data_IF_911177450557
#
_entry.id   IF_911177450557
#
_cell.length_a   1.000
_cell.length_b   1.000
_cell.length_c   1.000
_cell.angle_alpha   90.00
_cell.angle_beta   90.00
_cell.angle_gamma   90.00
#
_symmetry.space_group_name_H-M   'P 1'
#
loop_
_entity.id
_entity.type
_entity.pdbx_description
1 polymer ?
#
# COMPACT_ATOMS: atom_id res chain seq x y z
N UNK A 1 4.89 23.03 -19.69
CA UNK A 1 5.79 21.78 -19.51
C UNK A 1 6.14 20.96 -18.54
N UNK A 2 5.04 19.84 -18.70
CA UNK A 2 5.75 18.97 -17.12
C UNK A 2 6.72 18.01 -17.65
N UNK A 3 7.93 18.39 -16.81
CA UNK A 3 8.91 17.34 -17.06
C UNK A 3 8.47 15.85 -16.82
N UNK A 4 9.29 14.41 -17.84
CA UNK A 4 8.79 13.30 -18.00
C UNK A 4 9.91 12.67 -16.23
N UNK A 5 9.66 12.39 -15.93
CA UNK A 5 10.18 11.58 -14.36
C UNK A 5 11.47 10.81 -15.54
N UNK A 6 12.64 10.92 -15.21
CA UNK A 6 13.78 10.06 -15.76
C UNK A 6 13.73 8.69 -15.55
N UNK A 7 14.33 7.72 -16.16
CA UNK A 7 14.67 6.69 -16.42
C UNK A 7 14.50 5.88 -15.15
N UNK A 8 15.46 6.40 -14.50
CA UNK A 8 15.91 6.26 -12.99
C UNK A 8 14.88 6.42 -11.86
N UNK A 9 14.12 8.03 -11.54
CA UNK A 9 12.63 7.66 -11.00
C UNK A 9 11.46 6.46 -11.22
N UNK A 10 11.26 6.22 -12.51
CA UNK A 10 10.50 5.57 -12.97
C UNK A 10 11.27 3.68 -12.51
N UNK A 11 12.05 3.31 -12.43
CA UNK A 11 12.57 2.57 -11.69
C UNK A 11 12.79 2.39 -10.14
N UNK A 12 12.87 3.34 -9.70
CA UNK A 12 12.86 3.78 -8.44
C UNK A 12 11.38 3.43 -7.81
N UNK A 13 10.69 4.04 -8.29
CA UNK A 13 8.86 4.31 -7.61
C UNK A 13 8.52 2.80 -7.89
N UNK A 14 9.11 1.94 -8.93
CA UNK A 14 8.48 0.43 -9.37
C UNK A 14 9.46 -0.28 -8.09
N UNK A 15 10.40 0.15 -7.49
CA UNK A 15 11.55 -0.91 -6.88
C UNK A 15 10.66 -1.18 -5.17
N UNK A 16 9.89 -0.74 -4.72
CA UNK A 16 9.07 -1.01 -3.28
C UNK A 16 8.31 -1.78 -3.91
N UNK A 17 7.44 -1.95 -4.98
CA UNK A 17 6.31 -2.75 -5.17
C UNK A 17 7.16 -4.91 -5.72
N UNK A 18 8.61 -4.42 -6.58
CA UNK A 18 9.13 -5.24 -6.62
C UNK A 18 10.31 -6.20 -5.71
N UNK A 19 10.55 -5.22 -4.06
CA UNK A 19 10.85 -6.18 -3.19
C UNK A 19 10.07 -6.55 -2.36
N UNK A 20 8.72 -6.15 -2.25
CA UNK A 20 7.45 -6.80 -1.84
C UNK A 20 7.24 -8.29 -2.27
N UNK A 21 6.95 -7.96 -3.72
CA UNK A 21 6.86 -8.89 -4.61
C UNK A 21 8.03 -10.40 -4.54
N UNK A 22 9.01 -10.04 -4.28
CA UNK A 22 9.81 -10.48 -4.56
C UNK A 22 10.12 -11.28 -2.76
N UNK A 23 9.49 -10.65 -2.03
CA UNK A 23 9.43 -11.02 -0.31
C UNK A 23 8.71 -12.43 -0.16
N UNK A 24 7.55 -12.55 -0.73
CA UNK A 24 6.32 -13.23 -1.30
C UNK A 24 6.46 -13.95 -2.08
N UNK A 25 7.43 -14.31 -3.53
CA UNK A 25 7.44 -14.97 -4.45
C UNK A 25 8.55 -15.93 -3.55
N UNK A 26 9.55 -15.53 -2.92
CA UNK A 26 10.77 -16.69 -2.04
C UNK A 26 9.89 -16.96 -0.69
N UNK A 27 8.69 -16.88 -0.36
CA UNK A 27 8.28 -17.11 0.87
C UNK A 27 8.98 -16.74 2.18
N UNK A 28 9.88 -15.78 1.96
CA UNK A 28 10.65 -15.03 3.47
C UNK A 28 9.95 -14.13 4.04
N UNK A 29 8.69 -13.86 3.90
CA UNK A 29 7.51 -12.97 4.64
C UNK A 29 7.32 -13.42 6.13
N UNK A 30 7.91 -14.53 5.92
CA UNK A 30 7.62 -14.68 7.63
C UNK A 30 9.10 -15.47 8.41
N UNK A 31 9.77 -14.42 7.64
CA UNK A 31 11.33 -14.80 8.30
C UNK A 31 11.21 -13.02 8.81
N UNK A 32 11.28 -12.99 10.07
CA UNK A 32 11.73 -11.72 10.93
C UNK A 32 12.61 -10.58 10.22
N UNK A 33 14.07 -11.47 9.83
CA UNK A 33 15.02 -10.75 10.12
C UNK A 33 14.62 -10.66 8.31
N UNK A 34 13.70 -10.60 7.33
CA UNK A 34 13.86 -10.65 5.99
C UNK A 34 12.86 -9.53 6.12
N UNK A 35 11.78 -9.67 6.71
CA UNK A 35 10.50 -9.02 7.04
C UNK A 35 11.02 -7.29 7.12
N UNK A 36 11.95 -7.69 8.50
CA UNK A 36 13.01 -6.11 9.27
C UNK A 36 13.52 -5.22 8.46
N UNK A 37 14.20 -6.57 7.51
CA UNK A 37 15.65 -6.05 6.93
C UNK A 37 14.30 -5.01 5.83
N UNK A 38 13.60 -5.03 4.94
CA UNK A 38 12.16 -4.57 3.95
C UNK A 38 12.02 -3.31 4.61
N UNK A 39 11.77 -3.88 5.94
CA UNK A 39 10.74 -2.02 6.40
C UNK A 39 11.81 -1.62 7.00
N UNK A 40 13.21 -1.58 7.37
CA UNK A 40 14.45 -1.05 7.20
C UNK A 40 14.68 -0.13 5.74
N UNK A 41 14.86 -0.70 4.85
CA UNK A 41 15.24 -0.52 3.70
C UNK A 41 14.03 0.72 3.36
N UNK A 42 12.71 0.57 3.11
CA UNK A 42 11.69 1.18 3.02
C UNK A 42 12.03 2.87 3.86
N UNK A 43 12.05 2.43 4.88
CA UNK A 43 12.02 3.52 6.32
C UNK A 43 12.87 4.42 5.93
N UNK A 44 14.73 3.67 5.50
CA UNK A 44 15.72 4.95 5.03
C UNK A 44 15.43 5.12 3.93
N UNK A 45 14.72 4.73 2.90
CA UNK A 45 14.32 5.14 1.52
C UNK A 45 13.66 6.41 2.19
N UNK A 46 12.69 6.43 2.37
CA UNK A 46 11.99 7.86 2.74
C UNK A 46 12.34 8.79 3.04
N UNK A 47 13.36 8.51 4.52
CA UNK A 47 14.22 9.29 5.26
C UNK A 47 14.98 10.16 4.06
N UNK A 48 15.86 9.25 3.43
CA UNK A 48 17.03 9.84 2.41
C UNK A 48 16.19 10.87 1.12
N UNK A 49 14.88 10.53 0.95
CA UNK A 49 14.25 11.00 0.08
C UNK A 49 13.71 11.93 0.52
N UNK A 50 13.13 12.37 1.92
CA UNK A 50 12.74 13.50 2.62
C UNK A 50 14.01 14.47 2.63
N UNK A 51 15.07 14.24 3.05
CA UNK A 51 16.33 14.75 2.56
C UNK A 51 16.70 15.58 1.15
N UNK A 52 16.46 14.92 0.26
CA UNK A 52 16.20 15.19 -0.71
C UNK A 52 15.50 15.51 -1.82
N UNK A 53 15.19 16.67 -1.06
CA UNK A 53 13.74 17.77 -2.24
C UNK A 53 12.19 17.14 -2.80
N UNK A 54 12.36 15.70 -2.42
CA UNK A 54 10.72 15.05 -2.25
C UNK A 54 10.46 14.93 -3.77
N UNK A 55 11.59 13.88 -4.18
CA UNK A 55 11.46 13.54 -5.39
C UNK A 55 10.37 12.47 -5.37
N UNK A 56 9.46 12.44 -6.99
CA UNK A 56 8.66 11.83 -7.73
C UNK A 56 8.36 10.46 -7.28
N UNK A 57 9.77 9.91 -7.40
CA UNK A 57 9.90 8.22 -6.95
C UNK A 57 9.41 7.82 -5.71
N UNK A 58 9.61 8.70 -4.85
CA UNK A 58 9.14 8.67 -2.79
C UNK A 58 7.69 8.16 -2.73
N UNK A 59 6.97 8.92 -3.56
CA UNK A 59 5.34 8.67 -3.34
C UNK A 59 5.07 6.97 -3.12
N UNK A 60 5.40 6.00 -4.03
CA UNK A 60 4.95 4.41 -3.74
C UNK A 60 5.75 4.00 -2.18
N UNK A 61 6.86 4.85 -2.23
CA UNK A 61 7.60 4.16 -0.42
C UNK A 61 6.57 4.54 0.29
N UNK A 62 5.86 5.68 0.05
CA UNK A 62 5.51 6.30 1.78
C UNK A 62 4.29 5.50 1.71
N UNK A 63 3.23 4.68 0.47
CA UNK A 63 2.40 4.03 0.75
C UNK A 63 2.97 2.70 1.29
N UNK A 64 3.94 2.30 1.20
CA UNK A 64 4.61 0.89 1.75
C UNK A 64 4.81 1.39 3.51
N UNK A 65 5.19 2.68 3.26
CA UNK A 65 5.65 2.71 4.67
C UNK A 65 4.42 3.17 6.12
N UNK A 66 3.54 2.95 5.27
CA UNK A 66 2.18 3.03 6.10
C UNK A 66 1.66 2.16 6.13
N UNK A 67 2.45 0.59 5.45
CA UNK A 67 1.32 -0.46 6.16
C UNK A 67 2.30 -0.84 7.29
N UNK A 68 3.25 -0.72 7.72
CA UNK A 68 3.93 -0.67 9.23
C UNK A 68 3.07 -0.01 10.30
N UNK A 69 2.85 1.03 10.13
CA UNK A 69 2.10 1.97 10.59
C UNK A 69 0.42 1.38 11.32
N UNK A 70 -0.41 0.69 9.97
CA UNK A 70 -1.66 0.71 9.96
C UNK A 70 -1.56 -0.87 10.57
N UNK A 71 -0.35 -1.60 10.38
CA UNK A 71 -0.84 -3.06 10.81
C UNK A 71 0.00 -3.33 12.46
N UNK A 72 0.35 -2.31 12.90
CA UNK A 72 0.68 -1.79 14.27
C UNK A 72 -0.21 -1.20 15.13
N UNK A 73 -1.10 -0.15 14.45
CA UNK A 73 -1.86 0.55 14.83
C UNK A 73 -2.93 -1.23 15.21
N UNK A 74 -3.74 -1.83 14.37
CA UNK A 74 -4.32 -2.86 14.44
C UNK A 74 -3.98 -3.78 15.81
N UNK A 75 -2.70 -4.11 15.40
CA UNK A 75 -1.86 -4.97 16.36
C UNK A 75 -2.20 -4.41 18.26
N UNK A 76 -1.93 -2.92 18.01
CA UNK A 76 -2.78 -1.85 18.99
C UNK A 76 -3.69 -2.70 19.86
N UNK A 77 -4.95 -2.65 19.26
CA UNK A 77 -6.05 -3.09 19.15
C UNK A 77 -5.97 -4.72 20.59
N UNK A 78 -5.22 -5.67 19.80
CA UNK A 78 -5.28 -6.84 20.61
C UNK A 78 -4.29 -7.01 22.40
N UNK A 79 -3.40 -5.56 22.15
CA UNK A 79 -2.66 -6.03 23.88
C UNK A 79 -3.30 -5.64 24.60
N UNK A 80 -3.19 -6.47 25.71
CA UNK A 80 -3.56 -6.43 27.22
C UNK A 80 -3.89 -5.44 27.61
N UNK A 81 -5.13 -5.12 28.15
CA UNK A 81 -5.93 -4.26 28.15
C UNK A 81 -5.68 -2.76 29.18
N UNK A 82 -4.01 -3.23 29.91
CA UNK A 82 -3.52 -1.96 31.12
C UNK A 82 -2.83 -1.26 29.42
N UNK A 83 -2.09 -1.63 28.95
CA UNK A 83 -0.97 -1.22 28.04
C UNK A 83 -1.14 -0.81 26.42
N UNK A 84 -3.02 -1.05 26.08
CA UNK A 84 -3.79 -0.10 24.83
C UNK A 84 -3.68 0.88 25.12
N UNK A 85 -4.64 1.45 26.80
CA UNK A 85 -4.74 2.77 26.75
C UNK A 85 -3.02 3.90 26.40
N UNK A 86 -2.14 3.61 27.24
CA UNK A 86 -1.42 4.62 26.86
C UNK A 86 -0.23 3.93 25.81
N UNK A 87 -0.26 2.96 24.71
CA UNK A 87 -0.08 2.73 23.84
C UNK A 87 -0.95 4.13 22.29
N UNK A 88 -2.45 3.82 22.86
CA UNK A 88 -3.11 4.20 21.76
C UNK A 88 -2.88 6.01 22.22
N UNK A 89 -2.71 6.53 23.57
CA UNK A 89 -2.38 7.71 23.89
C UNK A 89 -1.18 8.25 23.13
N UNK A 90 -0.14 7.22 22.78
CA UNK A 90 0.97 7.99 22.45
C UNK A 90 1.50 7.60 20.70
N UNK A 91 0.36 6.59 20.51
CA UNK A 91 0.47 6.10 18.97
C UNK A 91 -0.68 6.82 18.28
N UNK A 92 -1.50 7.43 18.57
CA UNK A 92 -2.81 7.74 18.11
C UNK A 92 -2.22 9.18 17.51
N UNK A 93 -1.28 10.09 18.09
CA UNK A 93 -0.92 11.40 17.71
C UNK A 93 -0.25 11.36 17.09
N UNK A 94 1.23 10.03 16.87
CA UNK A 94 2.12 9.87 16.18
C UNK A 94 1.86 9.98 15.07
N UNK A 95 0.44 8.64 15.12
CA UNK A 95 0.09 8.20 13.39
C UNK A 95 -0.39 8.94 12.82
N UNK A 96 -1.37 10.14 13.26
CA UNK A 96 -2.14 11.06 12.95
C UNK A 96 -1.00 12.18 12.56
N UNK A 97 0.10 12.45 13.13
CA UNK A 97 1.31 13.62 12.44
C UNK A 97 1.89 12.95 11.34
N UNK A 98 2.05 11.64 11.20
CA UNK A 98 2.71 11.20 10.13
C UNK A 98 1.82 11.24 8.74
N UNK A 99 0.55 10.68 9.44
CA UNK A 99 -0.42 10.75 7.84
C UNK A 99 -0.79 12.73 7.54
N UNK A 100 -0.70 13.05 8.56
CA UNK A 100 -0.78 14.45 8.31
C UNK A 100 0.16 14.98 7.20
N UNK A 101 1.49 14.92 7.98
CA UNK A 101 2.46 15.25 7.50
C UNK A 101 2.44 14.67 5.69
N UNK A 102 2.09 13.64 5.49
CA UNK A 102 2.72 12.38 4.03
C UNK A 102 1.52 13.11 3.37
N UNK A 103 0.17 13.37 3.55
CA UNK A 103 -1.08 13.94 3.09
C UNK A 103 -0.88 15.25 2.66
N UNK A 104 -0.05 16.36 3.49
CA UNK A 104 0.07 17.46 3.19
C UNK A 104 1.33 17.38 2.14
N UNK A 105 2.19 16.55 2.24
CA UNK A 105 3.12 16.50 1.24
C UNK A 105 2.48 16.21 -0.25
N UNK A 106 1.47 15.45 -0.40
CA UNK A 106 1.24 14.86 -1.63
C UNK A 106 0.24 15.41 -2.26
N UNK A 107 -0.71 16.15 -1.36
CA UNK A 107 -1.46 16.65 -1.38
C UNK A 107 -1.09 18.17 -2.06
N UNK A 108 -0.18 18.83 -1.58
CA UNK A 108 0.99 19.46 -2.14
C UNK A 108 1.10 20.22 -3.63
N UNK A 109 1.18 18.83 -4.12
CA UNK A 109 2.32 18.65 -5.49
C UNK A 109 1.10 18.31 -6.74
N UNK A 110 -0.13 17.35 -6.05
CA UNK A 110 -0.90 17.35 -7.13
C UNK A 110 -1.35 15.72 -6.75
N UNK A 111 -2.65 15.87 -6.35
CA UNK A 111 -3.92 14.96 -5.82
C UNK A 111 -3.87 13.32 -6.63
N UNK A 112 -3.00 13.49 -7.68
CA UNK A 112 -2.75 11.65 -8.56
C UNK A 112 -1.74 11.22 -7.69
N UNK A 113 -0.73 11.78 -6.98
CA UNK A 113 0.45 11.52 -6.38
C UNK A 113 -0.16 11.30 -5.06
N UNK A 114 -1.07 11.54 -4.36
CA UNK A 114 -2.08 10.63 -3.38
C UNK A 114 -2.61 9.30 -3.93
N UNK A 115 -3.43 9.68 -4.98
CA UNK A 115 -4.01 8.13 -5.40
C UNK A 115 -2.52 6.81 -5.52
N UNK A 116 -1.53 7.32 -6.14
CA UNK A 116 -0.56 6.49 -6.57
C UNK A 116 0.29 6.03 -5.21
N UNK A 117 0.21 6.77 -3.98
CA UNK A 117 0.79 6.41 -2.65
C UNK A 117 -0.02 5.90 -1.94
N UNK A 118 -1.54 5.77 -2.23
CA UNK A 118 -2.21 5.42 -1.68
C UNK A 118 -2.56 3.89 -2.43
N UNK A 119 -2.37 3.36 -3.13
CA UNK A 119 -2.67 2.21 -4.60
C UNK A 119 -2.17 1.01 -3.56
N UNK A 120 -0.88 0.81 -2.56
CA UNK A 120 -0.42 -0.23 -2.08
C UNK A 120 -1.62 -0.69 -1.27
N UNK A 121 -2.46 0.42 -0.97
CA UNK A 121 -3.48 0.04 1.02
C UNK A 121 -4.62 -0.95 0.15
N UNK A 122 -5.52 -0.30 -0.70
CA UNK A 122 -6.60 -1.24 -1.67
C UNK A 122 -6.00 -2.70 -2.05
N UNK A 123 -5.09 -2.76 -2.64
CA UNK A 123 -4.23 -4.18 -3.15
C UNK A 123 -4.38 -4.99 -1.22
N UNK A 124 -3.89 -4.32 0.03
CA UNK A 124 -3.22 -4.87 0.85
C UNK A 124 -4.22 -5.23 1.62
N UNK A 125 -5.72 -4.33 1.80
CA UNK A 125 -7.14 -4.78 1.93
C UNK A 125 -8.41 -5.59 0.94
N UNK A 126 -7.58 -5.79 0.09
CA UNK A 126 -8.54 -6.35 -0.55
C UNK A 126 -7.62 -8.25 -0.87
N UNK A 127 -6.37 -8.34 -0.25
CA UNK A 127 -6.02 -9.63 -0.55
C UNK A 127 -6.31 -10.40 1.96
N UNK A 128 -5.88 -9.07 2.48
CA UNK A 128 -6.54 -9.44 3.89
C UNK A 128 -8.16 -9.58 4.00
N UNK A 129 -8.50 -9.14 3.14
CA UNK A 129 -10.47 -9.42 3.06
C UNK A 129 -10.77 -11.16 2.52
N UNK A 130 -9.63 -10.94 1.35
CA UNK A 130 -10.00 -12.38 0.74
C UNK A 130 -9.81 -13.18 1.35
N UNK A 131 -8.49 -13.80 1.72
CA UNK A 131 -8.12 -14.50 3.12
C UNK A 131 -9.17 -14.58 4.27
N UNK A 132 -10.25 -14.51 4.44
CA UNK A 132 -11.27 -14.74 5.10
C UNK A 132 -11.09 -14.21 6.65
N UNK A 133 -9.34 -13.84 7.19
CA UNK A 133 -9.51 -13.48 8.65
C UNK A 133 -8.25 -12.91 8.43
N UNK A 134 -8.70 -11.55 8.81
CA UNK A 134 -7.13 -10.56 8.58
C UNK A 134 -6.64 -10.81 10.08
N UNK A 135 -7.80 -11.28 11.02
CA UNK A 135 -7.19 -11.04 12.41
C UNK A 135 -6.36 -12.21 12.83
N UNK A 136 -6.85 -12.88 12.37
CA UNK A 136 -6.09 -14.51 12.35
C UNK A 136 -4.59 -14.72 11.49
N UNK A 137 -4.80 -13.78 10.83
CA UNK A 137 -3.85 -13.86 9.89
C UNK A 137 -2.40 -13.07 10.72
N UNK A 138 -3.13 -11.68 11.30
CA UNK A 138 -1.55 -10.82 11.99
C UNK A 138 -1.48 -11.51 12.87
N UNK A 139 -2.64 -12.37 13.73
CA UNK A 139 -2.13 -13.19 15.18
C UNK A 139 -1.42 -14.74 14.66
N UNK A 140 -1.69 -15.49 13.88
CA UNK A 140 -1.51 -16.65 13.49
C UNK A 140 -0.80 -16.52 11.67
N UNK A 141 0.43 -15.92 11.85
CA UNK A 141 1.35 -15.61 10.37
C UNK A 141 1.53 -16.85 10.62
N UNK A 142 1.92 -18.12 11.00
CA UNK A 142 2.02 -19.11 10.73
C UNK A 142 1.75 -20.52 10.10
N UNK A 143 0.11 -20.50 10.79
CA UNK A 143 -0.75 -21.54 9.99
C UNK A 143 -1.26 -20.75 8.72
N UNK A 144 -0.89 -19.16 8.36
CA UNK A 144 -1.20 -19.07 6.94
C UNK A 144 -0.86 -19.75 5.78
N UNK A 145 -0.03 -20.29 5.82
CA UNK A 145 0.59 -20.85 4.35
C UNK A 145 0.01 -21.45 3.59
N UNK A 146 -1.41 -22.69 4.27
CA UNK A 146 -1.59 -23.45 3.51
C UNK A 146 -2.93 -23.08 2.75
N UNK A 147 -3.06 -21.93 2.73
CA UNK A 147 -4.14 -20.87 2.36
C UNK A 147 -4.17 -19.67 1.39
N UNK A 148 -3.12 -19.40 1.94
CA UNK A 148 -2.36 -18.06 1.31
C UNK A 148 -2.21 -18.27 -0.40
N UNK A 149 -2.96 -17.49 -1.11
CA UNK A 149 -2.93 -17.59 -2.70
C UNK A 149 -1.54 -16.63 -3.24
N UNK A 150 -0.18 -16.86 -2.52
CA UNK A 150 0.72 -16.01 -2.29
C UNK A 150 1.12 -16.24 -4.56
N UNK A 151 1.02 -17.10 -5.38
CA UNK A 151 0.97 -16.36 -6.67
C UNK A 151 -0.24 -15.27 -7.09
N UNK A 152 -1.17 -15.25 -6.57
CA UNK A 152 -2.18 -14.04 -7.05
C UNK A 152 -1.77 -13.02 -5.86
N UNK A 153 -0.95 -12.71 -5.01
CA UNK A 153 -0.65 -11.54 -4.35
C UNK A 153 0.82 -10.91 -4.79
N UNK A 154 1.59 -12.06 -5.35
CA UNK A 154 2.56 -11.56 -5.94
C UNK A 154 2.09 -10.77 -7.55
N UNK A 155 1.59 -11.25 -8.52
CA UNK A 155 1.00 -10.96 -9.41
C UNK A 155 0.13 -9.43 -9.08
N UNK A 156 -0.71 -9.42 -8.39
CA UNK A 156 -0.80 -7.91 -7.77
C UNK A 156 -0.06 -7.01 -7.50
N UNK A 157 1.32 -7.51 -6.61
CA UNK A 157 2.30 -6.25 -6.96
C UNK A 157 3.13 -6.24 -7.64
N UNK A 158 3.35 -7.10 -8.70
CA UNK A 158 3.78 -6.94 -10.12
C UNK A 158 2.86 -6.03 -11.02
N UNK A 159 1.91 -6.47 -10.97
CA UNK A 159 0.75 -5.55 -12.00
C UNK A 159 0.93 -3.51 -11.77
N UNK A 160 0.65 -3.49 -9.45
CA UNK A 160 1.35 -2.67 -9.14
C UNK A 160 2.71 -2.21 -9.62
N UNK A 161 4.16 -2.53 -9.47
CA UNK A 161 5.03 -2.09 -10.18
C UNK A 161 4.99 -1.56 -11.60
N UNK A 162 4.53 -2.89 -12.69
CA UNK A 162 4.09 -1.95 -13.96
C UNK A 162 3.39 -1.12 -13.98
N UNK A 163 2.38 -0.80 -13.08
CA UNK A 163 1.56 0.33 -13.21
C UNK A 163 2.54 1.82 -12.41
N UNK A 164 3.05 1.46 -11.34
CA UNK A 164 4.12 2.64 -11.33
C UNK A 164 5.15 3.08 -11.75
N UNK A 165 5.54 2.60 -12.89
CA UNK A 165 6.61 2.73 -13.53
C UNK A 165 5.67 3.39 -14.95
N UNK A 166 4.65 3.14 -15.23
CA UNK A 166 4.54 3.76 -16.43
C UNK A 166 3.22 5.27 -16.16
N UNK A 167 3.03 5.16 -14.98
CA UNK A 167 2.56 6.57 -14.15
C UNK A 167 3.62 7.54 -14.40
N UNK A 168 4.61 7.21 -13.84
CA UNK A 168 5.65 7.96 -14.29
C UNK A 168 6.51 8.65 -15.63
N UNK A 169 5.86 7.64 -16.55
CA UNK A 169 6.45 7.72 -18.32
C UNK A 169 5.43 8.35 -18.31
N UNK A 170 4.25 8.63 -18.08
CA UNK A 170 3.21 9.31 -19.24
C UNK A 170 3.09 10.73 -18.49
N UNK A 171 2.52 11.88 -19.44
CA UNK A 171 2.40 12.46 -19.44
C UNK A 171 1.28 13.20 -18.95
N UNK A 172 -0.09 12.37 -19.92
CA UNK A 172 -1.51 12.74 -19.79
C UNK A 172 -1.97 12.57 -18.88
N UNK A 173 -3.06 12.98 -18.36
CA UNK A 173 -3.48 12.76 -16.86
C UNK A 173 -4.68 12.08 -16.35
N UNK A 174 -5.40 11.99 -17.53
CA UNK A 174 -6.40 10.97 -17.79
C UNK A 174 -6.06 9.72 -17.76
N UNK A 175 -4.81 9.19 -18.60
CA UNK A 175 -3.87 8.36 -18.64
C UNK A 175 -3.12 7.47 -17.75
N UNK A 176 -2.84 8.57 -16.78
CA UNK A 176 -2.19 7.91 -15.81
C UNK A 176 -3.31 7.85 -14.47
N UNK A 177 -4.68 7.93 -14.68
CA UNK A 177 -5.71 7.82 -13.66
C UNK A 177 -5.70 6.68 -14.15
N UNK A 178 -6.28 6.34 -15.87
CA UNK A 178 -6.85 4.84 -16.32
C UNK A 178 -5.47 3.98 -15.66
N UNK A 179 -3.94 4.17 -15.80
CA UNK A 179 -3.22 3.29 -15.39
C UNK A 179 -3.10 3.22 -14.22
N UNK A 180 -3.86 3.46 -13.05
CA UNK A 180 -4.01 3.70 -11.55
C UNK A 180 -5.26 2.89 -11.37
N UNK A 181 -6.18 3.64 -11.96
CA UNK A 181 -7.60 2.39 -11.93
C UNK A 181 -7.79 1.19 -12.43
N UNK A 182 -7.29 0.91 -13.63
CA UNK A 182 -7.48 -0.48 -14.39
C UNK A 182 -6.84 -1.57 -13.89
N UNK A 183 -5.78 -1.39 -13.32
CA UNK A 183 -4.63 -2.46 -12.34
C UNK A 183 -5.39 -2.55 -10.82
N UNK A 184 -5.70 -1.51 -10.01
CA UNK A 184 -6.63 -1.69 -9.20
C UNK A 184 -8.00 -2.48 -9.35
N UNK A 185 -8.78 -2.38 -9.93
CA UNK A 185 -10.24 -2.87 -10.70
C UNK A 185 -9.94 -4.12 -10.87
N UNK A 186 -8.82 -4.70 -11.41
CA UNK A 186 -8.04 -5.89 -12.21
C UNK A 186 -7.96 -6.83 -10.62
N UNK A 187 -7.31 -6.44 -9.91
CA UNK A 187 -6.75 -7.13 -8.99
C UNK A 187 -8.40 -7.33 -7.63
N UNK A 188 -8.96 -6.26 -7.79
CA UNK A 188 -10.47 -6.23 -6.84
C UNK A 188 -11.17 -7.28 -7.34
N UNK A 189 -11.43 -7.66 -9.04
CA UNK A 189 -12.21 -8.51 -9.41
C UNK A 189 -11.34 -9.95 -9.35
N UNK A 190 -9.96 -10.21 -9.71
CA UNK A 190 -9.39 -11.34 -9.20
C UNK A 190 -10.15 -12.05 -7.85
N UNK A 191 -9.74 -10.86 -6.67
CA UNK A 191 -9.71 -11.37 -5.29
C UNK A 191 -11.10 -11.84 -5.32
N UNK A 192 -12.39 -11.07 -5.73
CA UNK A 192 -13.61 -11.69 -5.49
C UNK A 192 -13.97 -12.92 -6.05
N UNK A 193 -13.35 -12.90 -7.50
CA UNK A 193 -13.47 -14.54 -7.93
C UNK A 193 -12.92 -15.34 -7.10
N UNK A 194 -11.50 -15.32 -6.77
CA UNK A 194 -10.95 -16.23 -5.68
C UNK A 194 -11.52 -16.23 -4.58
N UNK A 195 -11.83 -15.67 -4.23
CA UNK A 195 -13.03 -15.33 -2.64
C UNK A 195 -14.20 -16.00 -2.68
N UNK A 196 -14.38 -16.62 -3.92
CA UNK A 196 -15.58 -17.65 -4.22
C UNK A 196 -17.24 -17.14 -3.93
N UNK A 197 -16.84 -15.39 -3.06
CA UNK A 197 -18.27 -14.96 -2.70
C UNK A 197 -17.97 -14.79 -0.88
N UNK A 198 -17.33 -15.24 -0.48
CA UNK A 198 -17.45 -14.80 0.61
C UNK A 198 -16.55 -13.82 1.67
N UNK A 199 -16.59 -12.74 0.53
CA UNK A 199 -16.38 -11.47 1.27
C UNK A 199 -17.94 -10.77 1.57
N UNK A 200 -18.22 -10.68 2.98
CA UNK A 200 -19.12 -10.18 3.96
C UNK A 200 -19.04 -8.84 3.09
N UNK A 201 -20.68 -8.13 3.41
CA UNK A 201 -21.15 -6.58 3.40
C UNK A 201 -20.37 -5.98 3.74
N UNK A 202 -19.57 -5.82 5.01
CA UNK A 202 -18.47 -4.96 5.60
C UNK A 202 -17.24 -4.76 4.66
N UNK A 203 -17.07 -5.84 4.14
CA UNK A 203 -15.32 -6.22 3.21
C UNK A 203 -15.87 -5.29 1.91
N UNK A 204 -16.88 -5.61 1.40
CA UNK A 204 -17.27 -4.69 0.16
C UNK A 204 -17.12 -3.11 0.28
N UNK A 205 -17.84 -2.76 1.69
CA UNK A 205 -18.00 -1.39 2.17
C UNK A 205 -16.01 -1.12 2.14
N UNK A 206 -15.20 -1.57 2.60
CA UNK A 206 -13.89 -1.39 2.96
C UNK A 206 -13.14 -0.94 1.52
N UNK A 207 -13.31 -2.10 0.55
CA UNK A 207 -12.81 -2.12 -0.52
C UNK A 207 -13.18 -0.64 -1.31
N UNK A 208 -15.10 -0.75 -1.42
CA UNK A 208 -15.75 0.65 -1.88
C UNK A 208 -14.37 1.56 -1.72
N UNK A 209 -14.38 2.14 -0.17
CA UNK A 209 -14.30 3.01 0.35
C UNK A 209 -12.87 3.30 0.05
N UNK A 210 -12.03 2.37 0.10
CA UNK A 210 -10.67 2.32 -0.36
C UNK A 210 -10.23 3.27 -1.84
N UNK A 211 -11.55 2.00 -2.84
CA UNK A 211 -11.31 2.48 -4.74
C UNK A 211 -11.68 4.25 -4.34
N UNK A 212 -12.37 4.62 -3.21
CA UNK A 212 -13.61 6.08 -3.04
C UNK A 212 -12.83 7.09 -2.93
N UNK A 213 -11.37 6.51 -2.12
CA UNK A 213 -10.24 7.36 -1.48
C UNK A 213 -9.35 7.25 -2.07
N UNK A 214 -9.59 6.32 -3.36
CA UNK A 214 -8.13 6.42 -4.25
C UNK A 214 -8.32 7.00 -5.31
N UNK A 215 -9.73 7.13 -5.48
CA UNK A 215 -10.83 7.62 -6.88
C UNK A 215 -10.88 9.23 -6.52
N UNK A 216 -11.63 9.62 -5.52
CA UNK A 216 -11.32 10.96 -4.80
C UNK A 216 -10.31 12.17 -5.89
N UNK A 217 -8.88 11.79 -5.56
CA UNK A 217 -8.56 12.75 -5.98
C UNK A 217 -8.49 12.96 -7.79
N UNK A 218 -9.11 11.55 -8.25
CA UNK A 218 -9.28 12.36 -9.41
C UNK A 218 -10.18 12.57 -10.30
N UNK A 219 -11.39 12.65 -9.42
CA UNK A 219 -12.86 13.31 -9.07
C UNK A 219 -13.21 14.61 -8.76
N UNK A 220 -11.94 15.13 -8.17
CA UNK A 220 -12.28 16.24 -7.50
C UNK A 220 -11.88 17.83 -8.22
N UNK A 221 -11.56 17.26 -9.76
CA UNK A 221 -11.19 18.34 -10.49
C UNK A 221 -11.79 17.90 -11.76
N UNK A 222 -13.25 17.53 -11.73
CA UNK A 222 -14.03 17.29 -12.70
C UNK A 222 -14.68 18.99 -13.22
#
# INVERSE_FOLDING_TARGET
VHSQGTWQDAFLAALPHLLVALLFATYYWQNILCTSAIVTVVTCTVIYGWFHNKPLWLFPWLGYYLLPVIVTGVLLIHLPQGWTWLAAVLYLPFALFVIAYIVKQAGSRDWLYVSLMLAPLPVACAWLLALGRGEEFLVNAHSAQTDLNVPGIVTSLLLLAVASFSFIRVRRRWCKAAILLVPLSMIFLATTLLSRGDIGLWGWLILISSLLLVASPACLQI
#
